data_IF_825077728384
#
_entry.id   IF_825077728384
#
_cell.length_a   1.000
_cell.length_b   1.000
_cell.length_c   1.000
_cell.angle_alpha   90.00
_cell.angle_beta   90.00
_cell.angle_gamma   90.00
#
_symmetry.space_group_name_H-M   'P 1'
#
loop_
_entity.id
_entity.type
_entity.pdbx_description
1 polymer ?
#
# COMPACT_ATOMS: atom_id res chain seq x y z
N UNK A 1 -8.82 22.26 37.45
CA UNK A 1 -9.70 21.82 36.29
C UNK A 1 -8.85 22.92 34.92
N UNK A 2 -7.96 23.62 34.83
CA UNK A 2 -6.77 23.86 34.48
C UNK A 2 -5.80 23.10 34.15
N UNK A 3 -5.70 21.84 35.49
CA UNK A 3 -4.65 21.42 36.29
C UNK A 3 -4.66 19.98 35.61
N UNK A 4 -6.21 19.44 34.84
CA UNK A 4 -5.97 17.87 34.59
C UNK A 4 -5.09 18.07 32.75
N UNK A 5 -5.82 18.91 32.18
CA UNK A 5 -4.63 19.08 30.84
C UNK A 5 -3.14 19.56 30.61
N UNK A 6 -3.12 20.03 31.79
CA UNK A 6 -1.68 20.14 32.12
C UNK A 6 -1.34 19.06 32.67
N UNK A 7 -1.36 18.09 33.33
CA UNK A 7 -1.31 16.32 33.56
C UNK A 7 -1.41 15.71 32.67
N UNK A 8 -2.17 16.01 31.54
CA UNK A 8 -1.90 15.27 30.59
C UNK A 8 -0.77 15.47 29.59
N UNK A 9 -0.92 16.76 29.37
CA UNK A 9 0.76 17.41 28.75
C UNK A 9 1.73 16.95 29.31
N UNK A 10 2.01 17.06 30.43
CA UNK A 10 3.10 16.21 31.53
C UNK A 10 3.35 15.14 31.09
N UNK A 11 1.89 13.95 31.28
CA UNK A 11 2.23 12.50 30.64
C UNK A 11 2.74 12.28 29.23
N UNK A 12 2.01 13.50 28.43
CA UNK A 12 2.43 13.11 27.02
C UNK A 12 3.98 13.68 27.09
N UNK A 13 4.62 14.82 27.59
CA UNK A 13 5.75 14.89 27.22
C UNK A 13 6.81 13.89 27.95
N UNK A 14 6.54 13.54 29.05
CA UNK A 14 7.56 12.10 29.42
C UNK A 14 7.32 11.01 29.00
N UNK A 15 6.08 10.75 28.22
CA UNK A 15 5.64 9.35 27.32
C UNK A 15 6.80 9.68 25.90
N UNK A 16 6.90 10.59 25.55
CA UNK A 16 7.47 11.19 23.76
C UNK A 16 8.04 10.29 23.58
N UNK A 17 9.17 9.85 24.16
CA UNK A 17 10.08 8.67 23.69
C UNK A 17 9.36 7.79 22.78
N UNK A 18 8.26 7.15 23.77
CA UNK A 18 7.76 6.31 23.13
C UNK A 18 6.46 6.54 22.61
N UNK A 19 6.22 7.78 21.88
CA UNK A 19 5.30 8.12 21.28
C UNK A 19 5.94 8.52 19.78
N UNK A 20 5.50 7.70 18.50
CA UNK A 20 6.06 8.14 17.59
C UNK A 20 5.89 9.38 17.36
N UNK A 21 6.47 9.50 16.29
CA UNK A 21 6.53 11.29 15.96
C UNK A 21 5.45 11.94 15.35
N UNK A 22 4.70 12.51 15.90
CA UNK A 22 3.47 13.14 15.22
C UNK A 22 3.68 14.77 14.88
N UNK A 23 3.65 14.92 13.75
CA UNK A 23 3.56 16.31 13.43
C UNK A 23 1.92 16.71 13.93
N UNK A 24 2.29 17.99 14.48
CA UNK A 24 1.39 18.94 14.96
C UNK A 24 -0.23 18.98 13.81
N UNK A 25 0.04 19.00 12.45
CA UNK A 25 -0.74 19.01 11.38
C UNK A 25 -1.88 17.63 11.51
N UNK A 26 -1.23 16.85 11.85
CA UNK A 26 -1.81 15.44 11.82
C UNK A 26 -3.45 15.08 12.24
N UNK A 27 -3.90 15.85 13.25
CA UNK A 27 -5.20 16.60 13.61
C UNK A 27 -6.16 16.68 13.09
N UNK A 28 -5.76 17.81 12.00
CA UNK A 28 -5.88 18.55 10.87
C UNK A 28 -6.75 17.74 10.15
N UNK A 29 -6.21 17.02 9.75
CA UNK A 29 -6.03 15.82 8.44
C UNK A 29 -6.56 14.08 8.69
N UNK A 30 -7.92 13.58 8.97
CA UNK A 30 -8.17 12.29 9.27
C UNK A 30 -7.41 11.62 8.53
N UNK A 31 -6.87 11.61 7.38
CA UNK A 31 -6.31 10.40 6.77
C UNK A 31 -4.91 10.57 7.21
N UNK A 32 -4.14 11.50 7.27
CA UNK A 32 -2.85 11.80 8.02
C UNK A 32 -3.28 10.47 9.40
N UNK A 33 -4.05 11.30 10.44
CA UNK A 33 -4.21 11.00 11.83
C UNK A 33 -4.47 9.12 11.57
N UNK A 34 -5.18 8.97 10.67
CA UNK A 34 -5.77 7.54 10.60
C UNK A 34 -4.36 6.03 10.46
N UNK A 35 -3.66 7.17 9.25
CA UNK A 35 -2.48 6.98 8.49
C UNK A 35 -1.20 6.42 10.62
N UNK A 36 -1.60 7.62 11.04
CA UNK A 36 -0.81 7.38 12.82
C UNK A 36 -1.10 6.72 13.19
N UNK A 37 -2.52 6.59 13.71
CA UNK A 37 -3.17 5.94 14.32
C UNK A 37 -2.42 4.12 14.20
N UNK A 38 -2.91 3.73 12.59
CA UNK A 38 -2.28 2.38 12.06
C UNK A 38 -1.29 2.34 12.70
N UNK A 39 0.41 2.87 12.30
CA UNK A 39 1.62 2.91 13.12
C UNK A 39 1.42 2.35 14.29
N UNK A 40 0.59 3.31 15.38
CA UNK A 40 0.77 3.30 16.80
C UNK A 40 0.02 1.71 17.16
N UNK A 41 -0.85 1.29 16.82
CA UNK A 41 -1.70 0.18 17.09
C UNK A 41 -0.51 -1.09 16.63
N UNK A 42 0.51 -1.11 16.42
CA UNK A 42 0.81 -2.32 15.32
C UNK A 42 2.11 -1.84 16.65
N UNK A 43 2.35 -1.10 17.27
CA UNK A 43 3.52 -0.93 18.60
C UNK A 43 3.24 -1.85 19.25
N UNK A 44 3.73 -2.63 20.25
CA UNK A 44 3.39 -3.34 21.75
C UNK A 44 4.44 -2.51 22.57
N UNK A 45 4.13 -1.91 23.61
CA UNK A 45 5.22 -1.02 24.81
C UNK A 45 5.64 -2.21 25.40
N UNK A 46 7.26 -1.89 24.89
CA UNK A 46 8.06 -3.13 25.55
C UNK A 46 8.89 -2.36 26.66
N UNK A 47 9.21 -3.16 28.43
CA UNK A 47 9.75 -3.03 29.11
C UNK A 47 11.17 -1.60 28.93
N UNK A 48 12.09 -2.11 28.48
CA UNK A 48 13.02 -1.53 28.22
C UNK A 48 12.55 0.26 27.28
N UNK A 49 11.47 0.85 27.01
CA UNK A 49 10.80 1.77 26.69
C UNK A 49 10.31 2.90 27.64
N UNK A 50 9.94 2.45 29.33
CA UNK A 50 9.72 2.85 30.38
C UNK A 50 10.74 3.25 30.82
N UNK A 51 10.58 5.13 30.89
CA UNK A 51 11.92 5.36 31.47
C UNK A 51 11.43 6.27 32.88
N UNK A 52 12.38 6.52 33.47
CA UNK A 52 12.05 7.35 35.11
C UNK A 52 11.51 8.41 34.94
N UNK A 53 11.24 9.24 33.71
CA UNK A 53 10.80 10.17 33.60
C UNK A 53 9.21 10.11 34.03
N UNK A 54 8.41 8.60 33.48
CA UNK A 54 7.67 8.15 33.76
C UNK A 54 7.22 7.54 34.96
N UNK A 55 7.52 7.68 35.68
CA UNK A 55 7.33 7.80 37.50
C UNK A 55 6.91 8.12 38.11
N UNK A 56 5.49 7.79 38.66
CA UNK A 56 4.34 8.70 39.04
C UNK A 56 5.39 9.96 39.98
N UNK A 57 6.52 9.61 41.10
CA UNK A 57 7.15 9.93 41.97
C UNK A 57 8.00 11.35 40.73
N UNK A 58 8.41 11.17 39.87
CA UNK A 58 9.17 12.15 38.82
C UNK A 58 7.63 12.87 38.50
N UNK A 59 7.16 12.64 38.28
CA UNK A 59 5.78 13.27 37.41
C UNK A 59 5.16 14.60 38.60
N UNK A 60 4.85 13.80 39.64
CA UNK A 60 4.73 14.52 41.03
C UNK A 60 5.16 15.61 41.31
N UNK A 61 6.90 15.45 40.69
CA UNK A 61 7.52 16.36 41.30
C UNK A 61 7.64 17.22 40.36
N UNK A 62 7.61 17.24 38.94
CA UNK A 62 7.30 18.22 37.85
C UNK A 62 6.12 19.05 37.90
N UNK A 63 5.27 18.34 38.67
CA UNK A 63 3.86 18.95 38.64
C UNK A 63 3.71 20.32 39.83
N UNK A 64 3.56 21.32 38.95
CA UNK A 64 3.68 22.49 39.47
C UNK A 64 2.26 22.77 40.48
N UNK A 65 1.41 21.82 40.59
CA UNK A 65 -0.08 22.43 41.40
C UNK A 65 -0.51 20.87 42.06
N UNK A 66 -1.03 21.35 43.16
CA UNK A 66 -1.03 20.55 44.23
C UNK A 66 -2.04 19.51 44.06
N UNK A 67 -2.80 19.05 43.28
CA UNK A 67 -3.61 18.15 43.01
C UNK A 67 -2.97 17.03 41.59
N UNK A 68 -1.94 16.54 41.69
CA UNK A 68 -1.58 15.96 40.36
C UNK A 68 -2.57 14.78 40.14
N UNK A 69 -2.30 14.07 41.84
CA UNK A 69 -2.71 12.32 42.32
C UNK A 69 -4.16 12.55 41.85
N UNK A 70 -5.16 13.65 42.27
CA UNK A 70 -6.41 13.74 41.45
C UNK A 70 -6.96 13.70 40.20
N UNK A 71 -6.05 14.83 39.53
CA UNK A 71 -5.71 14.55 38.07
C UNK A 71 -5.71 13.09 37.89
N UNK A 72 -4.56 12.56 37.97
CA UNK A 72 -3.95 11.29 37.46
C UNK A 72 -4.79 10.32 37.92
N UNK A 73 -5.61 10.20 38.67
CA UNK A 73 -6.82 9.48 39.00
C UNK A 73 -7.69 9.44 38.08
N UNK A 74 -7.92 10.73 37.81
CA UNK A 74 -9.35 11.31 37.18
C UNK A 74 -9.08 10.41 35.24
N UNK A 75 -7.70 11.27 34.81
CA UNK A 75 -7.14 10.55 33.78
C UNK A 75 -6.88 8.90 33.68
N UNK A 76 -6.79 8.20 34.65
CA UNK A 76 -6.82 6.69 34.37
C UNK A 76 -8.59 6.18 34.73
N UNK A 77 -9.25 6.96 35.26
CA UNK A 77 -10.23 6.58 35.10
C UNK A 77 -11.19 6.05 34.34
N UNK A 78 -10.98 7.58 33.40
CA UNK A 78 -11.32 8.14 31.50
C UNK A 78 -10.10 7.34 30.94
N UNK A 79 -9.19 6.39 31.13
CA UNK A 79 -8.57 5.67 29.86
C UNK A 79 -7.54 6.08 29.43
N UNK A 80 -7.20 7.50 29.87
CA UNK A 80 -6.38 8.05 28.95
C UNK A 80 -5.13 7.96 29.57
N UNK A 81 -4.58 7.56 30.67
CA UNK A 81 -3.10 6.79 30.98
C UNK A 81 -3.74 5.53 31.99
N UNK A 82 -2.71 4.76 31.87
CA UNK A 82 -2.68 3.38 32.43
C UNK A 82 -1.73 3.57 33.55
N UNK A 83 -1.52 3.30 35.18
CA UNK A 83 -0.76 3.21 35.48
C UNK A 83 -0.03 1.48 36.03
N UNK A 84 0.55 1.35 35.41
CA UNK A 84 1.31 0.16 35.38
C UNK A 84 2.78 -0.16 36.58
N UNK A 85 3.21 -0.74 37.39
CA UNK A 85 4.52 -0.76 38.20
C UNK A 85 4.74 0.53 38.75
N UNK A 86 4.12 1.66 39.07
CA UNK A 86 4.35 3.14 39.12
C UNK A 86 4.63 3.55 37.83
N UNK A 87 4.91 3.10 36.44
CA UNK A 87 4.84 4.42 35.96
C UNK A 87 3.80 4.43 34.98
N UNK A 88 3.91 5.84 34.75
CA UNK A 88 2.44 6.41 33.86
C UNK A 88 2.47 6.66 32.68
N UNK A 89 1.85 5.17 31.99
CA UNK A 89 1.86 5.25 30.14
C UNK A 89 0.65 6.02 29.94
N UNK A 90 0.59 6.34 28.76
CA UNK A 90 -0.38 6.91 27.90
C UNK A 90 -0.80 6.06 26.94
N UNK A 91 -2.30 6.20 26.95
CA UNK A 91 -3.11 5.39 25.96
C UNK A 91 -3.02 6.23 24.56
N UNK A 92 -3.64 5.15 23.62
CA UNK A 92 -4.05 5.97 22.77
C UNK A 92 -4.91 7.22 22.50
N UNK A 93 -6.34 6.96 23.29
CA UNK A 93 -7.20 8.06 23.59
C UNK A 93 -6.47 9.07 24.05
N UNK A 94 -5.45 8.84 25.18
CA UNK A 94 -4.65 10.14 26.25
C UNK A 94 -4.01 10.97 24.99
N UNK A 95 -3.12 10.12 24.38
CA UNK A 95 -2.55 11.11 23.16
C UNK A 95 -3.33 11.78 22.35
N UNK A 96 -4.45 11.23 21.40
CA UNK A 96 -5.28 11.82 21.04
C UNK A 96 -6.21 13.26 21.29
N UNK A 97 -6.27 12.77 22.51
CA UNK A 97 -6.91 14.41 23.36
C UNK A 97 -5.70 15.30 24.02
N UNK A 98 -4.63 14.86 24.17
CA UNK A 98 -3.68 15.95 24.24
C UNK A 98 -3.27 16.37 22.86
N UNK A 99 -3.52 15.90 21.72
CA UNK A 99 -2.98 16.70 20.62
C UNK A 99 -4.41 17.73 19.95
N UNK A 100 -5.65 17.08 20.29
CA UNK A 100 -7.03 17.91 20.49
C UNK A 100 -6.83 18.75 21.13
N UNK A 101 -6.25 19.18 22.01
CA UNK A 101 -6.29 20.23 23.00
C UNK A 101 -5.32 21.41 22.69
N UNK A 102 -4.05 20.60 22.31
CA UNK A 102 -2.69 21.49 21.92
C UNK A 102 -3.73 22.37 20.56
N UNK A 103 -3.88 21.65 19.39
CA UNK A 103 -4.36 22.24 18.18
C UNK A 103 -5.96 23.44 18.17
N UNK A 104 -6.70 23.50 19.90
CA UNK A 104 -7.68 24.20 19.67
C UNK A 104 -7.46 25.46 20.80
N UNK A 105 -6.25 26.56 20.74
CA UNK A 105 -5.95 27.07 21.91
C UNK A 105 -7.41 27.84 22.12
N UNK A 106 -8.22 27.98 20.81
CA UNK A 106 -9.59 28.66 21.70
C UNK A 106 -10.88 28.59 22.83
N UNK A 107 -10.68 27.01 22.20
CA UNK A 107 -11.38 26.27 22.89
C UNK A 107 -11.07 25.89 24.52
N UNK A 108 -9.65 25.29 24.59
CA UNK A 108 -8.87 25.35 25.82
C UNK A 108 -9.43 26.10 26.80
N UNK A 109 -9.99 26.94 26.50
CA UNK A 109 -11.01 27.93 27.54
C UNK A 109 -12.03 27.44 28.11
N UNK A 110 -12.99 26.68 27.37
CA UNK A 110 -14.35 26.59 26.98
C UNK A 110 -14.63 24.95 28.10
N UNK A 111 -13.62 23.90 27.88
CA UNK A 111 -12.97 23.11 29.26
C UNK A 111 -14.22 22.17 29.80
N UNK A 112 -14.44 21.13 28.72
CA UNK A 112 -15.39 20.11 29.19
C UNK A 112 -14.26 18.99 28.28
N UNK A 113 -13.59 18.20 29.70
CA UNK A 113 -12.87 16.85 29.34
C UNK A 113 -13.96 16.01 28.62
N UNK A 114 -15.24 15.80 29.06
CA UNK A 114 -16.23 14.86 28.63
C UNK A 114 -16.26 14.92 26.81
N UNK A 115 -16.26 16.28 26.18
CA UNK A 115 -16.58 16.70 25.25
C UNK A 115 -15.37 16.42 24.31
N UNK A 116 -14.13 16.67 25.16
CA UNK A 116 -12.81 15.84 24.15
C UNK A 116 -12.56 14.39 24.19
N UNK A 117 -13.29 13.52 25.08
CA UNK A 117 -13.45 12.48 25.27
C UNK A 117 -14.04 11.74 24.38
N UNK A 118 -15.69 12.61 23.69
CA UNK A 118 -16.58 12.35 23.17
C UNK A 118 -15.60 12.19 21.36
N UNK A 119 -15.12 13.38 21.23
CA UNK A 119 -14.42 13.78 19.66
C UNK A 119 -13.13 12.92 19.71
N UNK A 120 -12.67 12.28 20.83
CA UNK A 120 -11.53 11.46 21.01
C UNK A 120 -11.87 9.86 20.52
N UNK A 121 -12.72 9.93 20.85
CA UNK A 121 -13.40 8.19 20.53
C UNK A 121 -13.82 8.23 19.45
N UNK A 122 -14.34 9.27 18.90
CA UNK A 122 -14.56 9.03 17.17
C UNK A 122 -13.07 8.93 16.17
N UNK A 123 -12.32 9.98 16.40
CA UNK A 123 -11.04 9.61 16.11
C UNK A 123 -10.26 8.43 16.27
N UNK A 124 -10.30 7.71 17.44
CA UNK A 124 -10.11 6.45 17.84
C UNK A 124 -10.67 5.16 17.10
N UNK A 125 -12.21 5.52 17.07
CA UNK A 125 -12.78 4.43 15.96
C UNK A 125 -12.47 4.82 14.57
N UNK A 126 -12.61 5.86 13.79
CA UNK A 126 -11.94 6.20 12.75
C UNK A 126 -10.92 5.31 12.28
N UNK A 127 -9.67 5.53 13.20
CA UNK A 127 -8.37 5.16 13.33
C UNK A 127 -8.67 3.75 13.26
N UNK A 128 -9.31 3.19 13.88
CA UNK A 128 -9.20 1.39 14.36
C UNK A 128 -10.09 1.37 12.79
N UNK A 129 -11.20 1.63 12.49
CA UNK A 129 -11.66 1.07 11.19
C UNK A 129 -11.13 1.19 9.87
N UNK A 130 -10.13 2.15 9.85
CA UNK A 130 -9.16 2.44 8.64
C UNK A 130 -8.17 1.19 8.78
N UNK A 131 -7.74 0.69 9.69
CA UNK A 131 -6.43 0.10 10.49
C UNK A 131 -7.02 -1.20 10.00
N UNK A 132 -8.21 -1.92 10.24
CA UNK A 132 -9.21 -3.18 10.04
C UNK A 132 -9.80 -3.50 8.32
N UNK A 133 -9.79 -2.00 7.63
CA UNK A 133 -10.25 -2.13 6.26
C UNK A 133 -8.69 -1.90 5.76
N UNK A 134 -7.99 -1.44 6.31
CA UNK A 134 -6.33 -1.68 6.00
C UNK A 134 -5.82 -3.39 5.84
N UNK A 135 -6.13 -3.74 6.77
CA UNK A 135 -5.86 -5.55 6.81
C UNK A 135 -6.55 -6.34 5.76
N UNK A 136 -7.51 -6.03 5.35
CA UNK A 136 -8.65 -6.58 4.92
C UNK A 136 -8.46 -6.36 3.97
N UNK A 137 -8.67 -5.29 3.11
CA UNK A 137 -7.90 -4.82 1.65
C UNK A 137 -6.24 -5.49 1.52
N UNK A 138 -5.75 -5.57 2.46
CA UNK A 138 -4.36 -6.55 2.54
C UNK A 138 -4.69 -8.24 1.77
N UNK A 139 -5.62 -8.51 2.38
CA UNK A 139 -6.38 -10.00 2.18
C UNK A 139 -6.82 -10.21 1.08
N UNK A 140 -7.33 -9.27 0.99
CA UNK A 140 -8.73 -9.00 -0.10
C UNK A 140 -8.54 -8.03 -0.95
N UNK A 141 -7.65 -7.57 -2.09
CA UNK A 141 -7.54 -6.68 -2.69
C UNK A 141 -8.56 -6.38 -3.38
N UNK A 142 -9.00 -5.10 -3.44
CA UNK A 142 -10.27 -4.68 -4.06
C UNK A 142 -10.57 -3.97 -5.43
N UNK A 143 -9.33 -4.80 -6.26
CA UNK A 143 -8.58 -4.61 -7.50
C UNK A 143 -7.46 -4.14 -7.57
N UNK A 144 -6.95 -3.89 -8.93
CA UNK A 144 -5.61 -3.33 -8.87
C UNK A 144 -5.67 -2.18 -9.69
N UNK A 145 -4.55 -1.00 -9.09
CA UNK A 145 -4.55 0.64 -9.55
C UNK A 145 -4.18 0.67 -10.95
N UNK A 146 -4.56 1.37 -11.62
CA UNK A 146 -3.98 1.72 -13.30
C UNK A 146 -2.80 1.42 -14.07
N UNK A 147 -1.61 1.71 -12.40
CA UNK A 147 -0.18 1.50 -12.66
C UNK A 147 0.26 0.02 -12.95
N UNK A 148 -0.87 -0.65 -11.77
CA UNK A 148 -0.92 -2.38 -11.75
C UNK A 148 -1.41 -3.11 -13.27
N UNK A 149 -2.62 -3.02 -13.17
CA UNK A 149 -3.15 -3.08 -14.88
C UNK A 149 -2.03 -2.98 -16.21
N UNK A 150 -1.30 -1.61 -16.19
CA UNK A 150 -1.08 -1.81 -17.68
C UNK A 150 0.26 -2.41 -17.30
N UNK A 151 1.14 -2.74 -16.25
CA UNK A 151 1.79 -3.48 -15.95
C UNK A 151 1.61 -4.90 -16.22
N UNK A 152 0.36 -5.54 -15.60
CA UNK A 152 0.05 -6.47 -16.15
C UNK A 152 -0.32 -6.89 -17.43
N UNK A 153 -1.30 -6.35 -18.40
CA UNK A 153 -0.74 -6.14 -19.45
C UNK A 153 -0.11 -5.80 -20.20
N UNK A 154 1.24 -5.29 -20.14
CA UNK A 154 2.29 -5.22 -20.76
C UNK A 154 2.94 -6.53 -20.75
N UNK A 155 2.68 -7.33 -19.56
CA UNK A 155 3.35 -8.77 -18.71
C UNK A 155 2.47 -9.52 -20.69
N UNK A 156 1.56 -9.83 -20.53
CA UNK A 156 0.53 -10.24 -21.20
C UNK A 156 1.29 -10.21 -22.44
N UNK A 157 0.91 -8.52 -23.15
CA UNK A 157 1.24 -8.42 -24.48
C UNK A 157 2.39 -8.76 -25.07
N UNK A 158 3.58 -8.89 -24.28
CA UNK A 158 4.97 -9.73 -24.33
C UNK A 158 5.20 -11.07 -23.73
N UNK A 159 4.11 -11.87 -23.61
CA UNK A 159 4.47 -13.19 -23.67
C UNK A 159 4.73 -13.22 -22.47
N UNK A 160 5.37 -12.92 -21.62
CA UNK A 160 5.57 -13.57 -20.14
C UNK A 160 4.31 -14.33 -19.49
N UNK A 161 5.02 -15.61 -20.03
CA UNK A 161 3.47 -16.69 -19.72
C UNK A 161 4.22 -18.12 -19.01
N UNK A 162 5.57 -17.68 -18.70
CA UNK A 162 6.80 -18.95 -18.52
C UNK A 162 8.37 -17.97 -17.94
N UNK A 163 8.76 -18.90 -16.89
CA UNK A 163 10.38 -18.15 -16.43
C UNK A 163 11.00 -18.34 -17.28
N UNK A 164 10.83 -18.96 -18.64
CA UNK A 164 12.06 -19.25 -19.81
C UNK A 164 11.24 -17.90 -20.67
N UNK A 165 10.34 -17.34 -20.91
CA UNK A 165 9.86 -16.17 -21.50
C UNK A 165 9.59 -14.93 -20.24
N UNK A 166 10.03 -15.05 -18.97
CA UNK A 166 9.33 -14.01 -18.30
C UNK A 166 10.60 -12.56 -18.36
N UNK A 167 10.04 -11.41 -17.36
CA UNK A 167 10.49 -9.80 -17.86
C UNK A 167 11.41 -10.35 -16.95
N UNK A 168 12.56 -9.65 -17.54
CA UNK A 168 14.14 -9.80 -16.38
C UNK A 168 14.44 -8.14 -16.59
N UNK A 169 14.74 -7.64 -15.33
CA UNK A 169 15.44 -6.42 -15.05
C UNK A 169 16.23 -6.52 -14.27
N UNK A 170 17.62 -5.56 -14.50
CA UNK A 170 18.65 -5.69 -13.29
C UNK A 170 18.59 -4.57 -12.42
N UNK A 171 18.58 -4.81 -11.28
CA UNK A 171 18.18 -3.78 -10.48
C UNK A 171 19.74 -3.82 -9.29
N UNK A 172 19.78 -2.35 -8.74
CA UNK A 172 20.41 -2.07 -7.44
C UNK A 172 19.85 -1.52 -6.31
N UNK A 173 20.34 -0.59 -5.35
CA UNK A 173 19.84 -0.11 -4.21
C UNK A 173 19.17 1.22 -4.62
N UNK A 174 20.19 1.67 -5.89
CA UNK A 174 19.50 2.80 -6.29
C UNK A 174 18.52 3.09 -7.22
N UNK A 175 18.06 1.93 -8.36
CA UNK A 175 17.33 1.35 -9.10
C UNK A 175 17.80 0.52 -10.20
N UNK A 176 16.39 0.43 -11.17
CA UNK A 176 16.55 -0.33 -12.52
C UNK A 176 18.57 0.15 -13.03
N UNK A 177 18.91 -0.86 -13.34
CA UNK A 177 20.26 -0.53 -13.70
C UNK A 177 20.34 -0.53 -15.28
N UNK A 178 18.90 -1.02 -16.36
CA UNK A 178 18.60 -1.39 -17.47
C UNK A 178 18.11 0.23 -17.78
N UNK A 179 18.61 0.77 -19.03
CA UNK A 179 17.68 1.84 -19.71
C UNK A 179 15.95 1.17 -19.69
N UNK A 180 15.29 2.27 -19.31
CA UNK A 180 13.24 1.57 -19.09
C UNK A 180 13.01 2.97 -20.24
N UNK A 181 13.39 3.41 -20.78
CA UNK A 181 12.86 4.18 -21.66
C UNK A 181 11.64 3.44 -22.59
N UNK A 182 12.24 2.13 -23.42
CA UNK A 182 11.28 1.35 -24.20
C UNK A 182 10.41 0.67 -23.39
N UNK A 183 10.67 0.28 -22.37
CA UNK A 183 9.53 -0.28 -21.14
C UNK A 183 8.54 0.86 -20.95
N UNK A 184 8.99 1.85 -20.48
CA UNK A 184 8.32 3.24 -19.89
C UNK A 184 7.09 3.96 -21.53
N UNK A 185 7.48 3.59 -22.69
CA UNK A 185 6.81 3.88 -23.84
C UNK A 185 5.74 3.11 -24.11
N UNK A 186 6.34 1.74 -23.86
CA UNK A 186 5.30 0.78 -23.89
C UNK A 186 3.66 0.78 -22.91
N UNK A 187 4.40 0.92 -21.77
CA UNK A 187 3.31 1.24 -20.36
C UNK A 187 2.58 2.72 -20.95
N UNK A 188 3.35 3.61 -21.16
CA UNK A 188 2.64 4.59 -21.47
C UNK A 188 1.30 4.59 -22.54
N UNK A 189 1.40 4.02 -24.20
CA UNK A 189 1.20 3.26 -25.11
C UNK A 189 -0.22 2.26 -24.54
N UNK A 190 0.53 1.70 -23.93
CA UNK A 190 -1.14 0.67 -23.66
C UNK A 190 -1.69 1.51 -22.28
N UNK A 191 -1.42 2.32 -21.48
CA UNK A 191 -2.55 3.13 -20.55
C UNK A 191 -3.23 4.28 -21.23
N UNK A 192 -2.60 4.67 -22.40
CA UNK A 192 -3.54 5.68 -23.71
C UNK A 192 -4.41 4.85 -24.00
N UNK A 193 -4.16 3.42 -24.14
CA UNK A 193 -5.30 2.61 -24.82
C UNK A 193 -6.79 2.17 -24.78
N UNK A 194 -6.05 2.16 -23.14
CA UNK A 194 -7.17 1.44 -22.01
C UNK A 194 -7.91 2.26 -20.87
N UNK A 195 -7.17 3.26 -20.53
CA UNK A 195 -7.77 4.34 -19.52
C UNK A 195 -7.60 5.97 -19.55
N UNK A 196 -7.85 6.11 -21.23
CA UNK A 196 -7.20 7.66 -21.27
C UNK A 196 -5.79 8.23 -21.08
N UNK A 197 -5.54 9.44 -21.90
CA UNK A 197 -4.23 9.68 -22.06
C UNK A 197 -3.39 10.56 -21.08
N UNK A 198 -4.22 10.66 -19.96
CA UNK A 198 -4.09 11.15 -18.54
C UNK A 198 -3.09 10.52 -17.57
N UNK A 199 -3.65 8.92 -17.72
CA UNK A 199 -3.74 8.19 -16.38
C UNK A 199 -2.41 8.15 -15.94
N UNK A 200 -1.36 7.60 -16.80
CA UNK A 200 0.07 7.59 -16.54
C UNK A 200 1.19 8.25 -17.09
N UNK A 201 2.09 8.50 -15.84
CA UNK A 201 3.37 8.84 -15.55
C UNK A 201 4.34 8.21 -15.80
N UNK A 202 5.20 8.16 -16.32
CA UNK A 202 6.36 7.45 -16.96
C UNK A 202 7.39 7.15 -15.70
N UNK A 203 7.66 6.28 -14.97
CA UNK A 203 8.30 5.62 -13.64
C UNK A 203 9.98 5.94 -14.04
N UNK A 204 10.46 7.02 -13.03
CA UNK A 204 11.72 6.91 -12.87
C UNK A 204 12.36 5.34 -12.80
N UNK A 205 13.85 5.26 -12.94
CA UNK A 205 14.53 3.69 -12.00
C UNK A 205 14.15 3.79 -10.66
N UNK A 206 14.43 4.21 -10.51
CA UNK A 206 14.04 4.30 -8.48
C UNK A 206 12.58 3.83 -8.34
N UNK A 207 11.38 4.31 -8.83
CA UNK A 207 9.88 4.49 -8.82
C UNK A 207 9.51 3.37 -9.25
N UNK A 208 10.39 2.72 -10.53
CA UNK A 208 10.43 1.21 -11.28
C UNK A 208 10.34 0.30 -10.16
N UNK A 209 11.68 0.50 -10.02
CA UNK A 209 12.37 -0.60 -8.92
C UNK A 209 11.27 -1.31 -7.49
N UNK A 210 11.11 0.59 -7.08
CA UNK A 210 9.76 0.10 -6.03
C UNK A 210 8.60 -0.12 -5.43
N UNK A 211 8.06 0.02 -7.50
CA UNK A 211 6.62 -0.72 -7.97
C UNK A 211 7.11 -2.45 -7.95
N UNK A 212 8.44 -2.57 -8.96
CA UNK A 212 8.23 -3.92 -8.30
C UNK A 212 8.29 -4.91 -7.12
N UNK A 213 9.35 -3.95 -6.28
CA UNK A 213 9.51 -4.39 -4.86
C UNK A 213 8.73 -4.43 -4.23
N UNK A 214 7.41 -3.78 -4.15
CA UNK A 214 5.97 -3.85 -3.60
C UNK A 214 5.43 -5.00 -4.47
N UNK A 215 5.06 -5.63 -5.67
CA UNK A 215 4.17 -6.37 -6.39
C UNK A 215 5.12 -7.63 -6.61
N UNK A 216 5.31 -8.38 -5.04
CA UNK A 216 6.07 -9.31 -4.95
C UNK A 216 4.90 -10.26 -5.19
N UNK A 217 5.03 -11.70 -4.82
CA UNK A 217 4.20 -12.54 -4.59
C UNK A 217 2.82 -12.21 -3.47
N UNK A 218 2.83 -11.57 -2.44
CA UNK A 218 2.16 -10.72 -1.38
C UNK A 218 1.94 -9.41 -1.77
N UNK A 219 2.12 -8.53 -2.69
CA UNK A 219 1.65 -7.47 -3.42
C UNK A 219 0.48 -7.56 -3.83
N UNK A 220 0.20 -6.64 -4.87
CA UNK A 220 -1.57 -6.29 -4.81
C UNK A 220 -1.71 -7.53 -6.35
N UNK A 221 -0.97 -7.31 -7.09
CA UNK A 221 -0.76 -7.97 -8.55
C UNK A 221 -0.52 -9.28 -7.86
N UNK A 222 0.58 -10.11 -7.06
CA UNK A 222 0.81 -11.01 -6.67
C UNK A 222 -0.21 -11.51 -5.84
N UNK A 223 -1.13 -11.17 -5.29
CA UNK A 223 -2.33 -11.42 -4.24
C UNK A 223 -3.83 -11.94 -5.12
N UNK A 224 -3.83 -10.56 -6.51
CA UNK A 224 -4.89 -10.62 -7.20
C UNK A 224 -5.26 -12.11 -8.30
N UNK A 225 -3.42 -12.08 -8.76
CA UNK A 225 -3.63 -13.39 -9.56
C UNK A 225 -2.69 -14.51 -9.15
N UNK A 226 -2.83 -14.49 -7.91
CA UNK A 226 -2.27 -15.79 -6.64
C UNK A 226 -1.62 -16.46 -7.17
N UNK A 227 -1.62 -17.90 -7.12
CA UNK A 227 -0.38 -19.12 -8.30
C UNK A 227 -0.30 -19.13 -9.33
N UNK A 228 -0.84 -17.71 -10.10
CA UNK A 228 -0.52 -17.41 -11.80
C UNK A 228 0.56 -16.74 -11.74
N UNK A 229 0.57 -15.68 -11.02
CA UNK A 229 2.25 -14.70 -10.47
C UNK A 229 3.07 -15.35 -10.67
N UNK A 230 4.12 -15.23 -10.98
CA UNK A 230 5.71 -15.63 -10.63
C UNK A 230 6.55 -14.03 -10.27
N UNK A 231 7.27 -14.20 -9.39
CA UNK A 231 8.28 -13.21 -9.13
C UNK A 231 9.17 -12.89 -8.36
N UNK A 232 10.58 -13.44 -8.51
CA UNK A 232 11.55 -13.45 -7.85
C UNK A 232 12.78 -12.74 -8.57
N UNK A 233 13.39 -12.67 -7.19
CA UNK A 233 14.49 -11.57 -7.03
C UNK A 233 15.74 -12.59 -6.61
N UNK A 234 16.98 -12.96 -7.73
CA UNK A 234 18.52 -13.19 -7.91
C UNK A 234 19.14 -12.33 -7.53
N UNK A 235 19.63 -12.35 -6.13
CA UNK A 235 20.81 -11.75 -5.38
C UNK A 235 22.17 -11.70 -6.26
N UNK A 236 22.98 -12.88 -6.23
CA UNK A 236 23.86 -13.36 -7.37
C UNK A 236 24.20 -12.41 -8.57
N UNK A 237 22.65 -12.51 -9.27
CA UNK A 237 22.64 -11.96 -10.34
C UNK A 237 22.34 -10.49 -10.39
N UNK A 238 21.43 -9.84 -9.59
CA UNK A 238 20.76 -8.74 -9.05
C UNK A 238 19.43 -8.57 -9.71
N UNK A 239 18.97 -9.75 -10.43
CA UNK A 239 18.06 -10.07 -11.51
C UNK A 239 16.46 -10.32 -11.24
N UNK A 240 15.87 -9.43 -11.26
CA UNK A 240 14.50 -9.66 -11.10
C UNK A 240 13.45 -10.32 -12.50
N UNK A 241 13.28 -11.13 -12.30
CA UNK A 241 12.34 -12.33 -12.95
C UNK A 241 10.46 -12.07 -12.81
N UNK A 242 10.18 -12.16 -13.65
CA UNK A 242 8.59 -11.82 -13.60
C UNK A 242 7.71 -12.33 -14.71
N UNK A 243 6.77 -13.21 -14.26
CA UNK A 243 5.94 -13.96 -15.74
C UNK A 243 4.58 -14.30 -14.66
N UNK A 244 3.38 -14.63 -15.48
CA UNK A 244 2.61 -15.89 -15.05
C UNK A 244 3.01 -17.06 -15.24
N UNK A 245 2.64 -18.03 -15.11
CA UNK A 245 2.62 -19.35 -14.78
C UNK A 245 1.66 -19.88 -15.62
N UNK A 246 1.42 -19.78 -16.96
CA UNK A 246 0.34 -20.06 -17.88
C UNK A 246 0.89 -21.46 -18.59
N UNK A 247 2.54 -21.67 -18.67
CA UNK A 247 2.61 -22.91 -19.64
C UNK A 247 3.19 -23.91 -18.17
N UNK A 248 2.63 -25.05 -17.77
CA UNK A 248 3.25 -26.12 -17.31
C UNK A 248 4.29 -27.04 -18.15
N UNK A 249 5.03 -28.04 -17.74
CA UNK A 249 6.12 -28.43 -18.15
C UNK A 249 5.69 -29.39 -19.84
N UNK A 250 4.34 -29.11 -20.29
CA UNK A 250 4.15 -29.91 -21.24
C UNK A 250 2.40 -29.72 -21.66
N UNK A 251 2.10 -28.62 -22.40
CA UNK A 251 0.43 -28.12 -22.40
C UNK A 251 0.41 -27.98 -23.55
N UNK A 252 -0.98 -28.75 -23.90
CA UNK A 252 -1.42 -28.79 -25.25
C UNK A 252 -2.09 -27.45 -25.15
N UNK A 253 -2.44 -27.22 -26.80
CA UNK A 253 -2.89 -25.36 -27.06
C UNK A 253 -4.20 -24.97 -26.36
N UNK A 254 -4.87 -26.14 -25.90
CA UNK A 254 -6.15 -25.98 -25.27
C UNK A 254 -5.87 -25.78 -23.58
N UNK A 255 -5.34 -26.43 -22.75
CA UNK A 255 -4.69 -26.19 -21.71
C UNK A 255 -4.55 -24.20 -21.47
N UNK A 256 -3.44 -24.12 -22.76
CA UNK A 256 -2.92 -22.66 -22.46
C UNK A 256 -3.94 -21.37 -22.97
N UNK A 257 -5.28 -21.70 -23.60
CA UNK A 257 -5.89 -21.03 -24.02
C UNK A 257 -6.50 -21.05 -22.67
N UNK A 258 -6.97 -21.73 -22.03
CA UNK A 258 -8.14 -21.85 -20.91
C UNK A 258 -7.45 -20.93 -19.90
N UNK A 259 -6.08 -21.38 -19.40
CA UNK A 259 -5.11 -20.51 -18.54
C UNK A 259 -4.69 -19.01 -18.91
N UNK A 260 -4.97 -19.07 -20.03
CA UNK A 260 -5.25 -17.33 -20.64
C UNK A 260 -6.55 -17.03 -20.28
N UNK A 261 -7.95 -17.40 -20.49
CA UNK A 261 -8.71 -17.03 -20.70
C UNK A 261 -9.15 -16.67 -18.66
N UNK A 262 -8.42 -17.98 -18.16
CA UNK A 262 -8.58 -17.44 -16.66
C UNK A 262 -7.62 -16.40 -16.13
N UNK A 263 -6.34 -16.00 -16.77
CA UNK A 263 -5.66 -14.88 -16.56
C UNK A 263 -6.62 -13.64 -17.30
N UNK A 264 -7.44 -13.64 -18.31
CA UNK A 264 -8.13 -12.31 -18.71
C UNK A 264 -9.17 -11.95 -17.66
N UNK A 265 -10.00 -13.17 -17.56
CA UNK A 265 -11.05 -12.86 -16.21
C UNK A 265 -10.93 -12.39 -15.04
N UNK A 266 -9.39 -12.61 -14.63
CA UNK A 266 -9.07 -12.19 -13.44
C UNK A 266 -8.56 -10.80 -13.47
N UNK A 267 -7.62 -10.09 -14.83
CA UNK A 267 -7.61 -8.71 -15.02
C UNK A 267 -8.74 -8.27 -14.92
N UNK A 268 -10.34 -8.82 -15.59
CA UNK A 268 -11.17 -7.57 -15.60
C UNK A 268 -12.23 -7.83 -14.32
N UNK A 269 -11.96 -8.66 -13.57
CA UNK A 269 -12.06 -8.50 -12.47
C UNK A 269 -11.46 -8.01 -11.15
N UNK A 270 -10.43 -7.70 -11.54
CA UNK A 270 -9.52 -6.26 -10.79
C UNK A 270 -10.06 -5.12 -11.17
N UNK A 271 -10.73 -4.98 -12.36
CA UNK A 271 -10.86 -3.76 -12.95
C UNK A 271 -11.65 -2.83 -12.00
N UNK A 272 -11.75 -1.79 -11.03
CA UNK A 272 -12.73 -1.09 -9.91
C UNK A 272 -13.93 -0.77 -10.71
N UNK A 273 -13.97 -0.28 -11.72
CA UNK A 273 -15.34 0.18 -12.23
C UNK A 273 -15.91 -0.53 -13.47
N UNK A 274 -17.08 -1.63 -13.11
CA UNK A 274 -17.34 -2.32 -13.47
C UNK A 274 -18.43 -2.15 -14.97
N UNK A 275 -18.52 -1.06 -15.39
CA UNK A 275 -19.25 -0.37 -16.73
C UNK A 275 -18.51 -0.13 -17.64
N UNK A 276 -17.07 -0.60 -17.78
CA UNK A 276 -16.88 -0.35 -18.67
C UNK A 276 -15.55 -1.64 -19.27
N UNK A 277 -16.30 -2.50 -18.43
CA UNK A 277 -15.46 -4.14 -19.13
C UNK A 277 -15.74 -4.72 -20.59
N UNK A 278 -16.06 -4.29 -21.26
CA UNK A 278 -16.71 -4.12 -22.66
C UNK A 278 -15.41 -3.47 -23.09
N UNK A 279 -15.81 -2.01 -23.17
CA UNK A 279 -15.16 -0.92 -23.56
C UNK A 279 -13.69 -1.81 -23.38
N UNK A 280 -13.09 -2.17 -22.44
CA UNK A 280 -11.82 -2.64 -22.06
C UNK A 280 -11.25 -3.51 -22.98
N UNK A 281 -12.12 -4.29 -22.83
CA UNK A 281 -11.62 -5.71 -23.82
C UNK A 281 -11.55 -5.05 -25.42
N UNK A 282 -12.39 -4.27 -25.55
CA UNK A 282 -12.30 -3.82 -27.23
C UNK A 282 -11.57 -3.06 -27.49
N UNK A 283 -10.73 -2.03 -26.34
CA UNK A 283 -9.34 -1.48 -26.54
C UNK A 283 -8.33 -2.30 -26.86
N UNK A 284 -8.29 -3.31 -25.92
CA UNK A 284 -7.34 -4.44 -25.47
C UNK A 284 -7.11 -5.38 -26.56
N UNK A 285 -8.32 -5.56 -27.42
CA UNK A 285 -8.38 -6.40 -28.78
C UNK A 285 -7.68 -5.70 -29.39
N UNK A 286 -8.13 -3.97 -29.97
CA UNK A 286 -7.52 -3.33 -30.81
C UNK A 286 -6.06 -3.30 -30.51
N UNK A 287 -5.43 -3.09 -29.03
CA UNK A 287 -3.95 -2.63 -28.93
C UNK A 287 -3.04 -4.26 -29.25
N UNK A 288 -4.27 -5.41 -28.97
CA UNK A 288 -3.18 -6.61 -29.74
C UNK A 288 -2.96 -6.61 -30.77
N UNK A 289 -4.10 -6.50 -31.77
CA UNK A 289 -3.95 -6.28 -33.42
C UNK A 289 -3.23 -5.18 -33.63
N UNK A 290 -2.53 -4.05 -33.02
CA UNK A 290 -1.65 -2.80 -33.25
C UNK A 290 -0.12 -3.51 -32.54
N UNK A 291 -0.30 -4.18 -31.47
CA UNK A 291 1.30 -5.05 -31.28
C UNK A 291 1.82 -6.01 -32.08
N UNK A 292 0.47 -6.40 -32.92
CA UNK A 292 1.36 -7.65 -33.41
C UNK A 292 2.02 -7.38 -35.23
N UNK A 293 1.33 -5.97 -35.35
CA UNK A 293 1.99 -5.15 -36.47
C UNK A 293 2.88 -4.44 -36.08
N UNK A 294 3.39 -3.58 -35.00
CA UNK A 294 4.37 -2.60 -34.89
C UNK A 294 4.56 -3.10 -32.99
N UNK A 295 5.25 -3.75 -32.71
CA UNK A 295 5.67 -4.00 -31.49
C UNK A 295 6.47 -2.72 -30.54
N UNK A 296 6.09 -2.11 -29.49
CA UNK A 296 6.48 -0.53 -29.28
C UNK A 296 8.29 -1.07 -28.95
N UNK A 297 8.56 -2.06 -28.01
CA UNK A 297 9.64 -3.02 -28.51
C UNK A 297 10.50 -3.57 -29.42
N UNK A 298 11.67 -2.99 -29.93
CA UNK A 298 12.60 -3.37 -31.11
C UNK A 298 13.06 -5.07 -30.61
N UNK A 299 13.26 -5.55 -31.26
CA UNK A 299 13.96 -6.88 -31.41
C UNK A 299 15.33 -7.26 -30.66
N UNK A 300 15.98 -6.46 -30.37
CA UNK A 300 17.21 -6.54 -29.40
C UNK A 300 16.41 -5.75 -27.81
N UNK A 301 15.58 -4.69 -28.09
CA UNK A 301 14.61 -4.46 -26.83
C UNK A 301 13.86 -6.06 -26.33
N UNK A 302 13.37 -6.60 -26.85
CA UNK A 302 12.30 -7.77 -27.03
C UNK A 302 13.37 -8.68 -26.25
N UNK A 303 14.85 -9.08 -26.76
CA UNK A 303 15.91 -10.03 -26.07
C UNK A 303 15.89 -9.49 -25.07
N UNK A 304 16.15 -8.19 -24.60
CA UNK A 304 16.56 -7.61 -23.51
C UNK A 304 15.79 -7.95 -22.14
N UNK A 305 14.95 -7.45 -22.24
CA UNK A 305 13.30 -7.72 -21.47
C UNK A 305 12.49 -9.36 -20.96
N UNK A 306 12.79 -9.58 -22.66
CA UNK A 306 11.71 -10.84 -22.35
C UNK A 306 12.30 -12.25 -23.22
N UNK A 307 13.12 -13.02 -22.93
CA UNK A 307 13.95 -13.58 -23.62
C UNK A 307 13.48 -14.82 -24.46
N UNK A 308 13.46 -15.19 -25.57
CA UNK A 308 13.17 -16.41 -25.65
C UNK A 308 11.60 -16.20 -26.17
N UNK A 309 10.42 -15.29 -25.96
CA UNK A 309 9.03 -14.95 -26.72
C UNK A 309 9.25 -15.20 -28.12
N UNK A 310 8.59 -15.84 -28.42
CA UNK A 310 7.62 -15.52 -29.69
C UNK A 310 6.50 -14.69 -29.45
N UNK A 311 6.49 -13.57 -29.25
CA UNK A 311 5.53 -12.76 -28.81
C UNK A 311 4.37 -12.45 -29.95
N UNK A 312 4.87 -12.83 -31.33
CA UNK A 312 3.29 -12.85 -32.50
C UNK A 312 2.67 -14.10 -31.80
N UNK A 313 3.10 -15.29 -31.96
CA UNK A 313 2.21 -16.55 -31.12
C UNK A 313 1.52 -16.74 -29.54
N UNK A 314 2.34 -15.64 -29.27
CA UNK A 314 1.82 -15.59 -28.04
C UNK A 314 1.16 -14.51 -27.92
N UNK A 315 0.75 -13.29 -28.77
CA UNK A 315 -0.47 -12.32 -29.56
C UNK A 315 -1.80 -13.05 -29.76
N UNK A 316 -1.48 -14.11 -30.96
CA UNK A 316 -2.72 -14.76 -31.51
C UNK A 316 -3.07 -15.85 -30.89
N UNK A 317 -2.48 -16.65 -29.82
CA UNK A 317 -3.24 -17.02 -28.32
C UNK A 317 -4.11 -15.95 -27.52
N UNK A 318 -3.76 -15.18 -27.12
CA UNK A 318 -4.28 -13.98 -26.23
C UNK A 318 -5.64 -12.88 -27.18
N UNK A 319 -5.30 -13.28 -28.53
CA UNK A 319 -6.70 -12.38 -29.26
C UNK A 319 -7.82 -13.64 -29.26
N UNK A 320 -7.58 -14.61 -29.03
CA UNK A 320 -8.24 -15.75 -29.44
C UNK A 320 -9.25 -15.76 -28.43
N UNK A 321 -8.67 -15.92 -27.34
CA UNK A 321 -9.13 -15.77 -25.54
C UNK A 321 -10.05 -14.51 -25.62
N UNK A 322 -9.73 -13.11 -26.40
CA UNK A 322 -10.35 -11.90 -26.28
C UNK A 322 -11.74 -12.54 -27.11
N UNK A 323 -11.48 -12.58 -28.08
CA UNK A 323 -12.23 -12.71 -29.18
C UNK A 323 -13.29 -13.89 -28.70
N UNK A 324 -13.36 -14.90 -27.99
CA UNK A 324 -14.03 -15.80 -27.69
C UNK A 324 -15.11 -14.86 -26.42
N UNK A 325 -14.51 -14.42 -25.74
CA UNK A 325 -15.27 -13.26 -24.47
C UNK A 325 -15.85 -12.01 -25.14
N UNK A 326 -15.86 -11.94 -26.14
CA UNK A 326 -16.43 -10.64 -27.23
C UNK A 326 -17.50 -11.37 -27.72
N UNK A 327 -17.83 -12.58 -28.32
CA UNK A 327 -18.61 -13.16 -28.85
C UNK A 327 -19.92 -13.84 -27.79
#
# INVERSE_FOLDING_TARGET
MYDIFEALDLVFESNRDYLPKINSDVVSDTDKFGKWMSAFLVRRVKRNLLSDAMLIENLKEQASYKDFENHLQVLEENFLVLTVNQYVIMTELGVIISLLAKCDEEAYQQKNLDSYIKRGYQYLINGIANHHLHKINKLFPEGLTTKEIVFVVFLMLNGAYNLENAFHVKESSAGILDDLSPVNRSLQQISEKLFDSTAFVAMESKEFSNFLRRNTMNGSIGRVFNSSYYHHYDKGENLRKICFNVMGRAVDKNTVLLSLDQLLKTLLNSLKNLSEKESFLLNFRELIVNYMVENPLAAHEQLKFFRNTNYRESLYLLLTVIDENLD
#
